data_IF_958561876315
#
_entry.id   IF_958561876315
#
_cell.length_a   1.000
_cell.length_b   1.000
_cell.length_c   1.000
_cell.angle_alpha   90.00
_cell.angle_beta   90.00
_cell.angle_gamma   90.00
#
_symmetry.space_group_name_H-M   'P 1'
#
loop_
_entity.id
_entity.type
_entity.pdbx_description
1 polymer ?
#
# COMPACT_ATOMS: atom_id res chain seq x y z
N UNK A 1 29.63 32.00 34.85
CA UNK A 1 30.77 31.73 34.81
C UNK A 1 30.91 29.86 34.89
N UNK A 2 30.31 29.45 33.97
CA UNK A 2 30.62 27.92 34.38
C UNK A 2 32.11 27.25 33.85
N UNK A 3 32.83 27.93 34.62
CA UNK A 3 34.47 27.50 34.36
C UNK A 3 34.88 26.53 34.50
N UNK A 4 35.14 24.81 33.97
CA UNK A 4 35.17 23.82 35.29
C UNK A 4 33.59 22.72 35.01
N UNK A 5 33.38 21.97 33.74
CA UNK A 5 32.69 20.63 34.12
C UNK A 5 33.67 19.73 33.15
N UNK A 6 34.49 19.05 34.17
CA UNK A 6 35.52 18.04 33.67
C UNK A 6 34.50 17.25 32.80
N UNK A 7 33.63 16.80 31.89
CA UNK A 7 32.76 16.23 31.17
C UNK A 7 33.01 16.60 29.77
N UNK A 8 33.63 17.83 29.79
CA UNK A 8 34.14 18.47 28.16
C UNK A 8 35.96 18.35 28.10
N UNK A 9 37.17 17.98 29.39
CA UNK A 9 38.01 18.00 28.95
C UNK A 9 38.66 16.37 28.40
N UNK A 10 37.57 15.82 28.66
CA UNK A 10 38.58 14.73 27.45
C UNK A 10 37.84 14.33 25.92
N UNK A 11 37.51 15.52 25.61
CA UNK A 11 36.74 15.69 24.03
C UNK A 11 37.99 15.34 23.06
N UNK A 12 39.32 15.94 23.48
CA UNK A 12 40.70 16.53 23.06
C UNK A 12 41.53 15.04 22.48
N UNK A 13 41.19 14.01 22.49
CA UNK A 13 41.55 12.80 22.19
C UNK A 13 40.94 11.52 21.10
N UNK A 14 39.95 12.16 21.24
CA UNK A 14 39.19 11.39 19.40
C UNK A 14 39.74 11.75 18.36
N UNK A 15 40.99 10.85 17.81
CA UNK A 15 41.47 10.85 16.82
C UNK A 15 40.75 10.86 15.84
N UNK A 16 39.20 11.49 15.37
CA UNK A 16 38.46 10.79 14.37
C UNK A 16 38.70 11.11 12.79
N UNK A 17 39.77 11.73 12.92
CA UNK A 17 40.45 11.41 11.64
C UNK A 17 41.30 10.01 11.18
N UNK A 18 42.00 9.73 12.17
CA UNK A 18 42.55 8.23 12.15
C UNK A 18 41.99 7.46 12.32
N UNK A 19 40.61 7.41 13.08
CA UNK A 19 39.60 6.30 13.44
C UNK A 19 38.40 6.28 11.66
N UNK A 20 38.39 7.37 11.34
CA UNK A 20 37.78 7.84 9.46
C UNK A 20 38.52 6.96 9.06
N UNK A 21 40.19 7.07 8.46
CA UNK A 21 40.89 6.45 7.99
C UNK A 21 40.77 5.08 8.04
N UNK A 22 41.02 4.74 9.29
CA UNK A 22 41.25 3.29 9.77
C UNK A 22 39.71 2.68 9.12
N UNK A 23 38.85 3.37 9.47
CA UNK A 23 37.54 2.82 8.94
C UNK A 23 37.55 2.90 7.49
N UNK A 24 37.46 3.83 6.71
CA UNK A 24 37.48 3.75 5.11
C UNK A 24 38.15 3.01 4.80
N UNK A 25 39.28 2.57 5.25
CA UNK A 25 40.67 1.76 4.87
C UNK A 25 39.57 0.04 5.12
N UNK A 26 39.22 0.07 5.96
CA UNK A 26 38.73 -1.63 6.30
C UNK A 26 37.94 -1.62 5.71
N UNK A 27 37.07 -0.30 5.55
CA UNK A 27 35.67 -1.10 4.61
C UNK A 27 35.84 -0.46 3.17
N UNK A 28 35.71 -1.45 2.08
CA UNK A 28 36.49 -1.47 0.88
C UNK A 28 35.17 -1.24 -0.11
N UNK A 29 34.94 0.30 -0.13
CA UNK A 29 34.34 1.23 -0.72
C UNK A 29 34.72 1.01 -2.28
N UNK A 30 35.58 0.80 -2.65
CA UNK A 30 36.00 1.18 -4.18
C UNK A 30 35.87 -0.33 -4.84
N UNK A 31 35.58 0.65 -5.93
CA UNK A 31 34.86 -0.28 -7.26
C UNK A 31 36.47 -1.03 -8.18
N UNK A 32 36.61 -1.85 -7.43
CA UNK A 32 37.72 -2.44 -7.89
C UNK A 32 38.20 -2.78 -9.31
N UNK A 33 37.12 -3.66 -10.27
CA UNK A 33 37.39 -3.97 -11.74
C UNK A 33 36.46 -2.64 -12.16
N UNK A 34 36.62 -2.97 -13.79
CA UNK A 34 35.80 -2.94 -14.57
C UNK A 34 34.78 -3.34 -14.56
N UNK A 35 34.67 -4.96 -14.87
CA UNK A 35 33.30 -5.84 -14.94
C UNK A 35 32.69 -5.28 -13.71
N UNK A 36 32.89 -5.29 -12.35
CA UNK A 36 31.75 -4.96 -11.38
C UNK A 36 31.40 -3.19 -11.84
N UNK A 37 32.46 -2.67 -12.05
CA UNK A 37 31.79 -1.04 -12.65
C UNK A 37 30.21 -1.13 -13.55
N UNK A 38 30.96 -2.26 -14.91
CA UNK A 38 29.53 -2.20 -16.05
C UNK A 38 28.70 -3.15 -15.84
N UNK A 39 29.09 -4.24 -14.25
CA UNK A 39 27.35 -5.24 -13.85
C UNK A 39 26.65 -4.01 -13.03
N UNK A 40 27.48 -2.75 -12.30
CA UNK A 40 26.71 -2.13 -11.55
C UNK A 40 26.23 -0.71 -12.14
N UNK A 41 26.60 -0.35 -13.36
CA UNK A 41 25.51 0.39 -14.28
C UNK A 41 24.59 -0.29 -14.93
N UNK A 42 24.90 -1.78 -15.39
CA UNK A 42 23.71 -2.46 -16.02
C UNK A 42 22.59 -2.89 -15.01
N UNK A 43 22.91 -3.05 -13.94
CA UNK A 43 22.06 -2.89 -12.80
C UNK A 43 21.36 -1.85 -12.36
N UNK A 44 21.61 -0.77 -12.90
CA UNK A 44 20.90 0.57 -12.09
C UNK A 44 20.24 0.76 -13.39
N UNK A 45 20.69 0.58 -14.70
CA UNK A 45 19.86 0.83 -16.12
C UNK A 45 18.25 0.18 -15.81
N UNK A 46 18.55 -1.32 -15.28
CA UNK A 46 17.56 -2.41 -14.97
C UNK A 46 16.64 -1.92 -14.09
N UNK A 47 17.37 -1.44 -12.68
CA UNK A 47 16.49 -1.05 -12.04
C UNK A 47 15.56 0.42 -12.41
N UNK A 48 16.19 1.38 -13.10
CA UNK A 48 15.62 2.33 -13.73
C UNK A 48 14.33 1.90 -14.63
N UNK A 49 14.64 0.99 -15.26
CA UNK A 49 13.49 0.71 -16.27
C UNK A 49 12.25 -0.07 -15.22
N UNK A 50 12.41 -1.30 -14.52
CA UNK A 50 11.68 -1.67 -13.41
C UNK A 50 10.71 -0.43 -12.72
N UNK A 51 11.40 0.46 -12.45
CA UNK A 51 10.75 1.87 -11.46
C UNK A 51 9.94 2.19 -12.45
N UNK A 52 9.76 2.52 -14.02
CA UNK A 52 8.79 3.14 -14.62
C UNK A 52 8.25 2.42 -15.58
N UNK A 53 7.78 0.70 -15.53
CA UNK A 53 7.17 -0.34 -15.94
C UNK A 53 6.15 -0.29 -13.91
N UNK A 54 6.56 -0.03 -13.33
CA UNK A 54 6.26 -0.23 -11.33
C UNK A 54 5.24 1.09 -11.86
N UNK A 55 5.45 2.01 -12.13
CA UNK A 55 4.69 3.16 -11.97
C UNK A 55 3.55 3.45 -13.09
N UNK A 56 3.65 2.82 -14.04
CA UNK A 56 2.74 3.03 -15.29
C UNK A 56 1.76 1.93 -15.02
N UNK A 57 2.02 0.79 -14.40
CA UNK A 57 1.60 -0.34 -13.56
C UNK A 57 0.30 0.05 -12.80
N UNK A 58 1.19 1.08 -11.74
CA UNK A 58 0.39 1.87 -10.80
C UNK A 58 -0.58 3.11 -11.27
N UNK A 59 -0.12 3.43 -12.05
CA UNK A 59 -1.49 4.93 -12.59
C UNK A 59 -2.29 4.16 -13.48
N UNK A 60 -1.95 3.12 -14.16
CA UNK A 60 -2.63 1.88 -14.43
C UNK A 60 -4.05 1.64 -13.81
N UNK A 61 -3.86 0.93 -12.63
CA UNK A 61 -4.53 0.72 -11.81
C UNK A 61 -5.49 1.73 -10.71
N UNK A 62 -4.69 2.79 -10.85
CA UNK A 62 -5.56 4.04 -10.05
C UNK A 62 -6.54 4.86 -10.98
N UNK A 63 -6.18 4.54 -12.23
CA UNK A 63 -7.05 4.74 -13.87
C UNK A 63 -9.04 3.68 -13.40
N UNK A 64 -8.44 2.24 -13.12
CA UNK A 64 -9.55 1.52 -13.48
C UNK A 64 -9.95 1.88 -11.56
N UNK A 65 -9.29 1.99 -10.82
CA UNK A 65 -9.87 2.11 -9.40
C UNK A 65 -10.59 3.19 -9.10
N UNK A 66 -10.22 4.31 -9.96
CA UNK A 66 -11.42 5.46 -9.04
C UNK A 66 -12.44 5.38 -9.57
N UNK A 67 -12.61 5.07 -11.16
CA UNK A 67 -14.21 5.08 -11.73
C UNK A 67 -15.29 4.02 -10.56
N UNK A 68 -14.51 2.64 -9.90
CA UNK A 68 -15.14 2.05 -8.99
C UNK A 68 -15.44 2.44 -7.52
N UNK A 69 -14.44 2.98 -7.02
CA UNK A 69 -14.66 4.20 -5.86
C UNK A 69 -15.92 5.22 -5.94
N UNK A 70 -15.81 6.06 -7.16
CA UNK A 70 -16.47 6.81 -7.33
C UNK A 70 -18.11 6.57 -7.61
N UNK A 71 -18.25 5.06 -8.34
CA UNK A 71 -19.65 4.56 -8.20
C UNK A 71 -19.82 3.82 -7.18
N UNK A 72 -19.08 3.69 -6.20
CA UNK A 72 -19.27 2.93 -4.77
C UNK A 72 -19.91 4.05 -3.85
N UNK A 73 -19.17 5.15 -3.60
CA UNK A 73 -19.62 6.50 -3.13
C UNK A 73 -21.48 6.73 -3.56
N UNK A 74 -21.46 6.83 -5.02
CA UNK A 74 -22.33 7.27 -5.58
C UNK A 74 -23.86 6.87 -4.82
N UNK A 75 -23.41 5.04 -4.79
CA UNK A 75 -24.31 4.00 -4.35
C UNK A 75 -24.48 4.26 -2.56
N UNK A 76 -23.66 4.54 -2.30
CA UNK A 76 -23.37 4.74 -0.66
C UNK A 76 -24.48 6.03 -0.12
N UNK A 77 -23.69 6.79 -1.05
CA UNK A 77 -24.90 8.26 -0.76
C UNK A 77 -26.38 8.45 -1.10
N UNK A 78 -26.80 7.95 -2.49
CA UNK A 78 -27.92 7.10 -2.39
C UNK A 78 -28.50 6.72 -1.50
N UNK A 79 -27.83 5.58 -1.04
CA UNK A 79 -28.73 4.38 0.04
C UNK A 79 -28.70 5.67 1.42
N UNK A 80 -28.11 6.44 1.51
CA UNK A 80 -27.60 7.57 3.22
C UNK A 80 -29.03 8.05 2.74
N UNK A 81 -29.13 8.86 1.22
CA UNK A 81 -30.11 9.74 1.63
C UNK A 81 -31.52 9.20 1.36
N UNK A 82 -31.76 7.90 0.96
CA UNK A 82 -33.19 7.27 1.17
C UNK A 82 -33.45 6.99 2.13
N UNK A 83 -32.21 6.22 3.41
CA UNK A 83 -32.79 5.63 4.60
C UNK A 83 -31.72 6.08 5.88
N UNK A 84 -32.48 7.77 6.17
CA UNK A 84 -31.37 8.11 6.82
C UNK A 84 -31.07 7.55 8.08
N UNK A 85 -32.26 6.52 8.30
CA UNK A 85 -31.35 5.71 10.43
C UNK A 85 -30.60 4.56 10.15
N UNK A 86 -29.85 4.39 8.84
CA UNK A 86 -29.02 3.73 8.55
C UNK A 86 -27.59 3.65 8.72
N UNK A 87 -27.26 5.00 10.09
CA UNK A 87 -26.07 4.98 10.67
C UNK A 87 -25.84 4.60 12.08
N UNK A 88 -27.26 4.35 12.34
CA UNK A 88 -27.37 4.06 13.88
C UNK A 88 -27.62 2.47 14.01
N UNK A 89 -28.15 1.62 13.27
CA UNK A 89 -28.84 0.54 13.69
C UNK A 89 -28.26 -0.75 12.78
N UNK A 90 -28.70 -1.93 13.47
CA UNK A 90 -28.37 -3.12 12.44
C UNK A 90 -29.25 -3.83 12.10
N UNK A 91 -28.98 -3.47 10.38
CA UNK A 91 -30.03 -3.95 9.46
C UNK A 91 -30.29 -5.56 8.78
N UNK A 92 -31.00 -5.84 9.49
CA UNK A 92 -31.46 -6.97 8.55
C UNK A 92 -32.19 -7.33 7.69
N UNK A 93 -32.00 -7.79 6.42
CA UNK A 93 -32.32 -8.36 5.22
C UNK A 93 -32.33 -9.64 4.87
N UNK A 94 -33.63 -10.17 5.34
CA UNK A 94 -33.84 -11.70 5.05
C UNK A 94 -33.00 -12.24 5.95
N UNK A 95 -32.20 -13.09 5.67
CA UNK A 95 -31.08 -13.95 5.90
C UNK A 95 -29.53 -13.35 6.12
N UNK A 96 -29.83 -12.39 6.04
CA UNK A 96 -28.13 -11.39 6.00
C UNK A 96 -28.70 -10.33 7.62
N UNK A 97 -27.20 -10.08 7.99
CA UNK A 97 -27.32 -8.78 8.75
C UNK A 97 -25.98 -8.06 8.10
N UNK A 98 -26.48 -6.46 8.04
CA UNK A 98 -25.47 -5.78 7.79
C UNK A 98 -24.95 -4.48 8.94
N UNK A 99 -24.06 -3.89 8.92
CA UNK A 99 -23.89 -2.78 9.70
C UNK A 99 -23.21 -1.73 8.92
N UNK A 100 -23.52 -0.65 8.52
CA UNK A 100 -22.79 0.94 8.12
C UNK A 100 -21.94 1.61 9.25
N UNK A 101 -21.44 1.97 9.68
CA UNK A 101 -20.26 2.96 10.25
C UNK A 101 -19.60 3.86 8.83
N UNK A 102 -20.37 5.02 9.28
CA UNK A 102 -19.80 6.03 7.93
C UNK A 102 -18.46 6.72 9.10
N UNK A 103 -18.12 6.37 9.99
CA UNK A 103 -17.05 6.81 10.96
C UNK A 103 -15.82 6.81 10.53
N UNK A 104 -15.74 5.02 9.88
CA UNK A 104 -14.87 4.57 9.35
C UNK A 104 -13.97 5.18 7.77
N UNK A 105 -12.70 5.35 7.75
CA UNK A 105 -12.13 6.34 7.05
C UNK A 105 -12.28 5.61 5.56
N UNK A 106 -11.93 4.39 5.28
CA UNK A 106 -12.00 3.27 4.48
C UNK A 106 -13.59 3.13 3.57
N UNK A 107 -14.03 3.08 2.58
CA UNK A 107 -15.14 3.03 2.01
C UNK A 107 -15.36 1.45 2.48
N UNK A 108 -14.30 0.82 2.31
CA UNK A 108 -14.27 -0.78 2.46
C UNK A 108 -14.99 -0.95 4.08
N UNK A 109 -14.14 0.10 4.94
CA UNK A 109 -14.48 -0.07 5.84
C UNK A 109 -15.57 0.02 6.76
N UNK A 110 -16.35 0.61 5.92
CA UNK A 110 -17.77 1.60 6.64
C UNK A 110 -18.95 0.46 6.57
N UNK A 111 -18.85 -0.67 5.62
CA UNK A 111 -19.57 -1.70 5.43
C UNK A 111 -19.11 -2.97 6.22
N UNK A 112 -19.95 -3.60 7.38
CA UNK A 112 -19.45 -4.51 8.35
C UNK A 112 -20.22 -5.85 7.50
N UNK A 113 -19.96 -6.53 6.35
CA UNK A 113 -20.31 -7.84 5.99
C UNK A 113 -21.79 -8.26 6.21
N UNK A 114 -22.51 -8.36 4.70
CA UNK A 114 -23.68 -9.25 4.78
C UNK A 114 -23.63 -10.51 5.32
N UNK A 115 -23.35 -10.58 6.82
CA UNK A 115 -23.27 -11.62 7.45
C UNK A 115 -24.59 -13.02 7.35
N UNK A 116 -24.83 -14.17 6.74
CA UNK A 116 -25.37 -15.08 6.88
C UNK A 116 -26.25 -15.23 8.22
N UNK A 117 -27.49 -15.14 9.15
CA UNK A 117 -27.85 -15.12 10.44
C UNK A 117 -27.66 -16.85 10.83
N UNK A 118 -27.65 -17.74 9.27
CA UNK A 118 -27.26 -19.19 9.72
C UNK A 118 -26.14 -19.19 8.94
N UNK A 119 -25.08 -19.52 8.75
CA UNK A 119 -23.71 -20.25 8.45
C UNK A 119 -24.15 -21.48 7.55
N UNK A 120 -25.25 -22.00 7.56
CA UNK A 120 -25.73 -23.21 6.51
C UNK A 120 -26.40 -22.22 5.19
N UNK A 121 -25.74 -22.41 3.94
CA UNK A 121 -26.12 -21.92 2.38
C UNK A 121 -25.84 -20.29 2.10
N UNK A 122 -25.16 -20.12 1.58
CA UNK A 122 -24.34 -20.73 0.64
C UNK A 122 -22.77 -20.50 0.02
N UNK A 123 -21.93 -21.66 -0.27
CA UNK A 123 -20.78 -21.08 -0.91
C UNK A 123 -21.45 -20.21 -2.42
N UNK A 124 -20.57 -18.91 -2.74
CA UNK A 124 -20.54 -18.14 -3.53
C UNK A 124 -20.36 -19.11 -4.72
N UNK A 125 -22.07 -19.43 -5.43
CA UNK A 125 -22.18 -19.81 -6.60
C UNK A 125 -22.61 -18.32 -7.59
N UNK A 126 -22.31 -17.18 -7.48
CA UNK A 126 -22.00 -16.42 -8.86
C UNK A 126 -20.65 -15.13 -8.39
N UNK A 127 -19.60 -15.83 -8.76
CA UNK A 127 -18.24 -15.07 -9.22
C UNK A 127 -18.12 -15.88 -10.77
N UNK A 128 -19.06 -16.46 -11.34
CA UNK A 128 -19.26 -16.77 -12.37
C UNK A 128 -20.10 -16.53 -13.94
N UNK A 129 -20.03 -15.33 -14.22
CA UNK A 129 -20.60 -14.44 -14.97
C UNK A 129 -20.14 -13.27 -15.50
N UNK A 130 -19.50 -13.21 -16.17
CA UNK A 130 -18.45 -12.51 -17.08
C UNK A 130 -17.93 -13.45 -18.38
N UNK A 131 -18.79 -14.45 -18.38
CA UNK A 131 -18.25 -14.81 -19.89
C UNK A 131 -18.46 -13.66 -20.84
N UNK A 132 -17.12 -13.93 -21.35
CA UNK A 132 -17.21 -13.04 -22.62
C UNK A 132 -17.94 -14.05 -24.23
N UNK A 133 -19.10 -13.31 -24.36
CA UNK A 133 -19.97 -14.18 -25.18
C UNK A 133 -18.57 -13.88 -26.77
N UNK A 134 -18.45 -14.68 -27.14
CA UNK A 134 -17.17 -14.99 -28.56
C UNK A 134 -18.29 -14.13 -29.19
N UNK A 135 -17.28 -13.71 -30.62
CA UNK A 135 -17.24 -13.35 -31.63
C UNK A 135 -15.67 -13.56 -32.43
N UNK A 136 -15.67 -14.93 -32.39
CA UNK A 136 -15.19 -14.88 -34.30
C UNK A 136 -14.72 -16.21 -34.33
N UNK A 137 -15.51 -17.20 -34.98
CA UNK A 137 -15.35 -18.82 -35.66
C UNK A 137 -13.64 -18.50 -36.50
N UNK A 138 -13.43 -19.34 -36.68
CA UNK A 138 -11.93 -19.40 -38.03
C UNK A 138 -12.51 -19.07 -39.38
#
# INVERSE_FOLDING_TARGET
MVVKSDFYQFGVEFDWINKFVEYVECVNLEIKTEQSAANLEHNFIEINNLKVELNKIQNENKKREKPIKDLLKIKIDKIMDEYTLINHMNYRFKQFVFNYDPKKRAITDRFKELTPINNKVFVSSNISNIAYENSVSF
#
